data_IF_400189584222
#
_entry.id   IF_400189584222
#
_cell.length_a   1.000
_cell.length_b   1.000
_cell.length_c   1.000
_cell.angle_alpha   90.00
_cell.angle_beta   90.00
_cell.angle_gamma   90.00
#
_symmetry.space_group_name_H-M   'P 1'
#
loop_
_entity.id
_entity.type
_entity.pdbx_description
1 polymer ?
#
# COMPACT_ATOMS: atom_id res chain seq x y z
N UNK A 1 -2.61 -2.56 28.49
CA UNK A 1 -4.53 -2.00 28.28
C UNK A 1 -4.79 -2.92 28.28
N UNK A 2 -4.51 -4.25 27.51
CA UNK A 2 -5.58 -5.62 27.70
C UNK A 2 -5.97 -6.38 29.10
N UNK A 3 -5.24 -5.81 29.67
CA UNK A 3 -5.64 -6.42 31.46
C UNK A 3 -6.52 -5.18 32.34
N UNK A 4 -7.10 -4.28 31.21
CA UNK A 4 -8.11 -3.47 32.33
C UNK A 4 -9.37 -3.76 31.69
N UNK A 5 -9.68 -4.66 30.36
CA UNK A 5 -10.84 -5.17 29.96
C UNK A 5 -11.57 -4.08 29.04
N UNK A 6 -10.34 -3.16 27.93
CA UNK A 6 -11.26 -1.82 27.46
C UNK A 6 -12.39 -2.11 26.54
N UNK A 7 -13.29 -1.38 26.71
CA UNK A 7 -14.70 -1.64 25.30
C UNK A 7 -13.84 -1.00 23.63
N UNK A 8 -12.57 -0.54 23.94
CA UNK A 8 -11.88 0.01 22.24
C UNK A 8 -10.61 -0.35 22.71
N UNK A 9 -10.03 -1.29 21.40
CA UNK A 9 -8.80 -0.85 21.94
C UNK A 9 -8.20 -0.37 20.24
N UNK A 10 -6.92 0.42 20.51
CA UNK A 10 -6.51 1.03 19.78
C UNK A 10 -4.82 0.71 19.16
N UNK A 11 -4.97 0.04 18.18
CA UNK A 11 -3.09 -0.15 17.80
C UNK A 11 -2.55 0.53 16.58
N UNK A 12 -1.49 0.73 16.91
CA UNK A 12 -0.24 1.28 15.82
C UNK A 12 0.69 0.36 15.76
N UNK A 13 0.57 0.23 14.27
CA UNK A 13 1.50 -0.82 13.38
C UNK A 13 2.27 -1.88 14.85
N UNK A 14 1.27 -3.02 15.18
CA UNK A 14 0.95 -3.76 16.62
C UNK A 14 2.26 -5.03 15.46
N UNK A 15 1.91 -5.40 14.15
CA UNK A 15 3.41 -6.26 14.07
C UNK A 15 4.30 -6.11 13.76
N UNK A 16 5.24 -5.03 13.89
CA UNK A 16 6.43 -4.75 13.51
C UNK A 16 7.57 -5.29 14.54
N UNK A 17 6.85 -5.48 15.93
CA UNK A 17 7.98 -6.01 16.67
C UNK A 17 7.64 -7.51 16.96
N UNK A 18 6.89 -8.04 16.43
CA UNK A 18 5.84 -9.19 16.83
C UNK A 18 7.01 -10.36 16.09
N UNK A 19 7.00 -12.15 16.49
CA UNK A 19 7.50 -12.73 15.67
C UNK A 19 6.32 -13.33 15.22
N UNK A 20 6.09 -14.72 14.58
CA UNK A 20 4.97 -15.28 14.25
C UNK A 20 4.18 -15.49 15.12
N UNK A 21 4.56 -16.19 16.19
CA UNK A 21 3.86 -16.82 17.52
C UNK A 21 3.24 -15.23 18.14
N UNK A 22 4.04 -14.14 18.22
CA UNK A 22 2.87 -13.11 18.89
C UNK A 22 1.67 -12.75 17.72
N UNK A 23 1.96 -12.53 16.76
CA UNK A 23 1.39 -12.72 15.67
C UNK A 23 -0.08 -13.10 15.30
N UNK A 24 -0.02 -14.62 15.42
CA UNK A 24 -0.73 -15.37 15.77
C UNK A 24 -1.76 -15.22 17.03
N UNK A 25 -1.19 -15.00 18.16
CA UNK A 25 -1.51 -14.51 19.42
C UNK A 25 -2.52 -13.32 19.35
N UNK A 26 -2.18 -12.62 18.50
CA UNK A 26 -2.30 -11.01 18.34
C UNK A 26 -3.84 -10.96 17.24
N UNK A 27 -3.88 -11.86 16.54
CA UNK A 27 -4.98 -12.50 15.51
C UNK A 27 -6.01 -12.98 16.46
N UNK A 28 -5.59 -13.90 16.94
CA UNK A 28 -7.04 -14.92 18.27
C UNK A 28 -7.04 -13.58 19.30
N UNK A 29 -6.81 -12.84 19.97
CA UNK A 29 -7.08 -11.94 20.45
C UNK A 29 -8.10 -10.96 19.88
N UNK A 30 -7.75 -10.58 19.16
CA UNK A 30 -8.99 -9.39 18.06
C UNK A 30 -10.11 -10.14 17.49
N UNK A 31 -9.87 -11.55 17.48
CA UNK A 31 -11.01 -12.35 16.72
C UNK A 31 -11.60 -12.87 17.46
N UNK A 32 -11.29 -13.25 19.40
CA UNK A 32 -11.95 -13.38 20.08
C UNK A 32 -12.56 -12.37 21.14
N UNK A 33 -11.95 -11.21 21.14
CA UNK A 33 -12.32 -10.48 21.71
C UNK A 33 -13.71 -9.74 22.24
N UNK A 34 -14.16 -9.55 23.17
CA UNK A 34 -15.62 -8.88 23.21
C UNK A 34 -15.24 -7.17 23.01
N UNK A 35 -14.26 -6.68 22.28
CA UNK A 35 -14.01 -5.22 22.13
C UNK A 35 -14.03 -4.89 20.82
N UNK A 36 -14.49 -3.37 20.22
CA UNK A 36 -14.10 -3.14 19.39
C UNK A 36 -12.52 -2.76 19.02
N UNK A 37 -12.19 -2.77 18.32
CA UNK A 37 -10.30 -2.90 17.49
C UNK A 37 -10.47 -1.87 16.59
N UNK A 38 -9.51 -0.78 16.50
CA UNK A 38 -8.93 0.06 15.35
C UNK A 38 -7.44 -0.27 15.17
N UNK A 39 -6.71 -0.76 14.75
CA UNK A 39 -5.48 -0.75 14.34
C UNK A 39 -5.34 -0.19 12.67
N UNK A 40 -4.02 0.65 12.72
CA UNK A 40 -3.17 0.93 12.38
C UNK A 40 -2.22 -0.05 11.69
N UNK A 41 -2.25 -0.64 10.20
CA UNK A 41 -0.77 -1.55 10.16
C UNK A 41 -0.65 -1.67 8.37
N UNK A 42 0.34 -1.87 8.05
CA UNK A 42 0.51 -2.32 6.68
C UNK A 42 0.55 -3.55 6.38
N UNK A 43 0.56 -4.53 6.92
CA UNK A 43 0.70 -5.89 7.20
C UNK A 43 -0.74 -6.47 6.64
N UNK A 44 -0.61 -6.71 5.21
CA UNK A 44 -1.60 -6.98 4.40
C UNK A 44 -2.49 -8.76 5.26
N UNK A 45 -1.65 -9.79 5.68
CA UNK A 45 -1.82 -11.05 5.70
C UNK A 45 -3.10 -10.56 7.38
N UNK A 46 -1.58 -9.91 8.47
CA UNK A 46 -2.86 -9.61 9.36
C UNK A 46 -4.25 -8.76 9.28
N UNK A 47 -4.25 -8.11 8.14
CA UNK A 47 -5.28 -6.94 8.08
C UNK A 47 -6.45 -8.07 7.15
N UNK A 48 -6.25 -9.39 6.83
CA UNK A 48 -6.84 -10.78 5.80
C UNK A 48 -7.56 -11.13 7.17
N UNK A 49 -6.87 -11.69 7.95
CA UNK A 49 -7.55 -12.30 9.15
C UNK A 49 -7.98 -11.80 10.15
N UNK A 50 -7.96 -10.30 10.37
CA UNK A 50 -8.68 -9.73 11.39
C UNK A 50 -9.34 -8.83 11.34
N UNK A 51 -9.75 -8.32 10.02
CA UNK A 51 -9.78 -6.98 9.84
C UNK A 51 -12.06 -7.03 9.28
N UNK A 52 -12.84 -6.98 9.75
CA UNK A 52 -14.24 -6.61 9.35
C UNK A 52 -14.60 -5.73 8.53
N UNK A 53 -13.59 -4.72 8.78
CA UNK A 53 -13.78 -2.98 7.83
C UNK A 53 -12.65 -2.67 8.23
N UNK A 54 -12.22 -1.86 6.50
CA UNK A 54 -10.86 -1.26 6.54
C UNK A 54 -11.19 0.15 5.82
N UNK A 55 -10.82 1.26 6.26
CA UNK A 55 -10.62 2.81 6.08
C UNK A 55 -8.71 2.78 5.90
N UNK A 56 -9.11 3.43 3.92
CA UNK A 56 -8.33 3.72 3.44
C UNK A 56 -8.23 5.33 3.59
N UNK A 57 -7.14 6.15 4.04
CA UNK A 57 -6.97 7.69 3.58
C UNK A 57 -6.05 7.71 3.01
N UNK A 58 -6.91 8.46 1.30
CA UNK A 58 -6.02 9.22 0.58
C UNK A 58 -6.63 10.12 -0.16
N UNK A 59 -5.98 10.79 -0.34
CA UNK A 59 -6.54 12.11 -1.60
C UNK A 59 -7.19 11.86 -3.16
N UNK A 60 -6.68 10.79 -3.65
CA UNK A 60 -7.64 10.03 -4.76
C UNK A 60 -9.17 9.90 -4.07
N UNK A 61 -9.83 10.01 -2.88
CA UNK A 61 -10.29 9.47 -2.85
C UNK A 61 -11.65 11.43 -3.02
N UNK A 62 -12.82 11.34 -3.05
CA UNK A 62 -13.49 12.35 -3.58
C UNK A 62 -13.48 12.64 -1.77
N UNK A 63 -14.09 12.08 -0.72
CA UNK A 63 -13.93 12.54 0.50
C UNK A 63 -12.77 12.39 1.60
N UNK A 64 -11.77 12.05 0.71
CA UNK A 64 -10.45 11.86 1.41
C UNK A 64 -10.19 10.34 2.22
N UNK A 65 -11.44 9.51 2.01
CA UNK A 65 -11.17 8.29 2.47
C UNK A 65 -11.75 7.24 1.89
N UNK A 66 -11.59 5.97 1.44
CA UNK A 66 -12.64 4.59 1.00
C UNK A 66 -12.60 3.58 2.58
N UNK A 67 -13.75 3.74 2.51
CA UNK A 67 -14.36 2.56 3.62
C UNK A 67 -15.17 1.21 2.50
N UNK A 68 -14.54 0.22 3.10
CA UNK A 68 -15.25 -0.76 2.60
C UNK A 68 -15.31 -1.82 3.83
N UNK A 69 -16.50 -2.63 3.61
CA UNK A 69 -17.05 -3.78 4.46
C UNK A 69 -16.08 -4.62 3.78
N UNK A 70 -15.52 -5.72 5.07
CA UNK A 70 -14.95 -6.73 4.54
C UNK A 70 -13.58 -6.98 5.16
N UNK A 71 -12.45 -7.63 4.06
CA UNK A 71 -11.12 -8.09 4.65
C UNK A 71 -10.59 -7.39 3.52
N UNK A 72 -8.62 -7.33 3.68
CA UNK A 72 -7.60 -7.20 2.69
C UNK A 72 -8.48 -7.16 1.29
N UNK A 73 -8.58 -8.42 0.74
CA UNK A 73 -8.93 -9.02 -0.32
C UNK A 73 -10.37 -8.17 -0.76
N UNK A 74 -11.11 -8.12 -0.48
CA UNK A 74 -12.41 -7.30 -1.00
C UNK A 74 -12.29 -5.71 -1.07
N UNK A 75 -10.82 -5.31 -0.02
CA UNK A 75 -10.91 -3.63 0.03
C UNK A 75 -9.53 -3.58 -1.17
N UNK A 76 -9.35 -4.64 -1.72
CA UNK A 76 -8.65 -4.51 -2.90
C UNK A 76 -9.05 -4.16 -4.17
N UNK A 77 -10.03 -5.34 -4.22
CA UNK A 77 -11.18 -4.90 -5.17
C UNK A 77 -11.88 -3.65 -5.50
N UNK A 78 -12.38 -3.59 -4.16
CA UNK A 78 -13.36 -2.20 -4.28
C UNK A 78 -11.98 -0.78 -4.86
N UNK A 79 -10.94 -0.58 -4.18
CA UNK A 79 -9.61 0.29 -4.17
C UNK A 79 -9.97 -0.28 -6.14
N UNK A 80 -8.99 -1.13 -6.65
CA UNK A 80 -9.32 -1.09 -7.95
C UNK A 80 -10.56 -0.65 -8.85
N UNK A 81 -12.31 -0.80 -8.63
CA UNK A 81 -12.94 -1.06 -9.41
C UNK A 81 -12.71 1.06 -9.54
N UNK A 82 -12.51 1.53 -7.88
CA UNK A 82 -12.94 3.07 -7.93
C UNK A 82 -11.42 3.49 -8.75
N UNK A 83 -10.60 3.23 -8.98
CA UNK A 83 -9.54 3.67 -9.47
C UNK A 83 -10.04 3.67 -11.35
N UNK A 84 -9.94 2.73 -11.41
CA UNK A 84 -10.71 2.40 -12.68
C UNK A 84 -11.85 3.12 -13.09
N UNK A 85 -13.21 3.21 -12.29
CA UNK A 85 -14.19 4.08 -12.34
C UNK A 85 -13.54 6.12 -12.45
N UNK A 86 -12.65 6.41 -11.91
CA UNK A 86 -11.98 7.54 -11.73
C UNK A 86 -11.38 7.89 -13.35
N UNK A 87 -10.16 6.53 -13.31
CA UNK A 87 -9.38 7.09 -15.08
C UNK A 87 -10.55 7.02 -15.96
N UNK A 88 -11.92 6.34 -16.23
CA UNK A 88 -12.42 5.93 -17.14
C UNK A 88 -13.78 7.65 -17.13
N UNK A 89 -13.64 8.15 -16.14
CA UNK A 89 -14.22 9.48 -15.96
C UNK A 89 -13.14 10.70 -16.31
N UNK A 90 -12.09 10.61 -15.69
CA UNK A 90 -11.34 11.68 -16.31
C UNK A 90 -10.78 11.56 -17.99
N UNK A 91 -10.78 9.90 -18.61
CA UNK A 91 -10.85 10.01 -19.79
C UNK A 91 -11.88 10.64 -20.88
N UNK A 92 -13.15 10.54 -20.08
CA UNK A 92 -14.42 11.39 -20.47
C UNK A 92 -14.61 12.67 -20.18
N UNK A 93 -14.08 13.13 -19.49
CA UNK A 93 -14.21 14.48 -19.04
C UNK A 93 -13.38 15.38 -20.49
N UNK A 94 -12.15 14.50 -20.34
CA UNK A 94 -10.79 15.17 -21.34
C UNK A 94 -11.51 15.15 -22.73
N UNK A 95 -12.06 13.70 -23.28
CA UNK A 95 -12.64 13.72 -24.50
C UNK A 95 -13.89 15.07 -24.94
N UNK A 96 -14.69 15.18 -23.85
CA UNK A 96 -15.64 16.04 -23.91
C UNK A 96 -15.33 17.72 -24.02
N UNK A 97 -14.04 17.91 -22.73
CA UNK A 97 -13.52 19.14 -23.12
C UNK A 97 -12.86 19.32 -24.00
N UNK A 98 -11.81 18.70 -25.06
CA UNK A 98 -11.45 18.84 -26.30
C UNK A 98 -12.09 18.96 -27.66
N UNK A 99 -13.58 18.19 -27.34
CA UNK A 99 -14.37 19.13 -28.22
C UNK A 99 -15.10 20.14 -28.23
N UNK A 100 -15.53 20.73 -27.01
CA UNK A 100 -15.65 22.17 -26.70
C UNK A 100 -14.99 22.94 -26.42
N UNK A 101 -13.69 22.68 -26.53
CA UNK A 101 -11.74 23.57 -26.74
C UNK A 101 -12.13 23.73 -28.29
N UNK A 102 -12.14 22.56 -29.42
CA UNK A 102 -12.25 23.03 -30.21
C UNK A 102 -13.87 23.49 -31.31
N UNK A 103 -14.61 23.57 -30.69
CA UNK A 103 -15.75 23.92 -31.00
C UNK A 103 -15.68 25.46 -30.62
N UNK A 104 -15.57 26.18 -29.12
CA UNK A 104 -14.64 27.55 -29.12
C UNK A 104 -14.05 28.48 -30.30
N UNK A 105 -12.53 27.42 -30.75
CA UNK A 105 -11.44 27.59 -31.39
C UNK A 105 -12.37 28.21 -33.07
N UNK A 106 -13.71 27.58 -33.30
CA UNK A 106 -13.79 27.49 -34.85
C UNK A 106 -14.97 28.82 -34.79
N UNK A 107 -15.26 29.38 -33.85
CA UNK A 107 -15.55 30.83 -33.49
C UNK A 107 -17.69 30.57 -33.66
N UNK A 108 -18.25 30.85 -32.65
CA UNK A 108 -19.14 30.76 -32.46
C UNK A 108 -20.37 31.68 -33.66
N UNK A 109 -20.93 30.88 -34.70
CA UNK A 109 -21.82 31.67 -35.53
C UNK A 109 -23.11 32.03 -34.78
N UNK A 110 -23.35 33.18 -34.86
CA UNK A 110 -24.51 33.75 -34.00
C UNK A 110 -25.75 33.07 -33.45
N UNK A 111 -25.37 33.67 -32.11
CA UNK A 111 -27.43 33.33 -31.08
C UNK A 111 -26.36 33.80 -30.07
N UNK A 112 -26.60 35.10 -29.62
CA UNK A 112 -25.35 35.37 -28.52
C UNK A 112 -25.82 34.03 -26.85
N UNK A 113 -26.77 34.11 -26.96
CA UNK A 113 -27.18 33.68 -25.66
C UNK A 113 -27.24 31.93 -25.50
N UNK A 114 -27.55 31.38 -26.59
CA UNK A 114 -26.81 29.68 -26.91
C UNK A 114 -25.57 30.06 -26.74
N UNK A 115 -25.00 30.50 -27.22
CA UNK A 115 -23.20 30.50 -27.06
C UNK A 115 -22.50 30.80 -26.01
N UNK A 116 -23.70 31.72 -25.06
CA UNK A 116 -23.13 32.16 -23.72
C UNK A 116 -23.31 31.08 -22.63
N UNK A 117 -24.18 30.08 -22.47
CA UNK A 117 -24.41 29.05 -22.56
C UNK A 117 -23.54 27.61 -22.63
N UNK A 118 -23.03 27.43 -23.40
CA UNK A 118 -22.33 27.13 -24.11
C UNK A 118 -20.64 26.86 -23.80
N UNK A 119 -20.29 28.27 -23.58
CA UNK A 119 -19.16 28.91 -23.14
C UNK A 119 -18.94 28.30 -21.72
N UNK A 120 -20.27 28.82 -20.80
CA UNK A 120 -19.96 28.51 -19.35
C UNK A 120 -20.17 26.95 -19.02
N UNK A 121 -21.05 26.20 -20.16
CA UNK A 121 -20.35 24.63 -19.90
C UNK A 121 -19.25 23.93 -20.36
N UNK A 122 -18.49 24.79 -21.05
CA UNK A 122 -17.21 24.14 -21.40
C UNK A 122 -16.26 24.77 -20.39
N UNK A 123 -16.22 25.66 -19.65
CA UNK A 123 -15.47 26.31 -17.90
C UNK A 123 -15.78 25.39 -17.15
N UNK A 124 -17.14 24.85 -16.53
CA UNK A 124 -17.71 24.02 -15.77
C UNK A 124 -16.93 22.28 -16.33
N UNK A 125 -17.08 22.57 -17.18
CA UNK A 125 -15.51 20.82 -17.50
C UNK A 125 -14.66 21.10 -17.38
N UNK A 126 -14.08 21.91 -17.78
CA UNK A 126 -12.72 21.98 -17.77
C UNK A 126 -12.00 22.03 -16.21
N UNK A 127 -12.95 22.60 -15.56
CA UNK A 127 -12.71 22.68 -13.71
C UNK A 127 -13.08 21.64 -13.17
N UNK A 128 -14.31 20.34 -13.73
CA UNK A 128 -13.93 19.52 -13.09
C UNK A 128 -12.95 18.18 -13.45
N UNK A 129 -12.74 18.24 -14.72
CA UNK A 129 -11.47 17.82 -15.18
C UNK A 129 -10.22 18.13 -14.39
N UNK A 130 -9.97 19.14 -14.33
CA UNK A 130 -8.87 19.71 -13.64
C UNK A 130 -9.07 19.23 -12.33
N UNK A 131 -9.81 19.36 -11.36
CA UNK A 131 -10.11 18.57 -10.03
C UNK A 131 -9.77 17.10 -10.16
N UNK A 132 -10.45 16.47 -10.79
CA UNK A 132 -10.32 14.65 -11.41
C UNK A 132 -8.71 14.43 -11.38
N UNK A 133 -8.45 15.35 -12.67
CA UNK A 133 -6.89 15.18 -12.81
C UNK A 133 -6.20 15.15 -11.45
N UNK A 134 -6.40 16.72 -11.03
CA UNK A 134 -5.49 16.86 -9.34
C UNK A 134 -5.53 15.63 -8.30
N UNK A 135 -6.61 15.20 -8.58
CA UNK A 135 -7.03 13.83 -7.44
C UNK A 135 -5.69 12.86 -7.81
N UNK A 136 -6.00 12.50 -8.96
CA UNK A 136 -4.98 11.45 -10.14
C UNK A 136 -3.57 11.37 -9.91
N UNK A 137 -2.99 12.66 -9.71
CA UNK A 137 -1.75 13.00 -9.45
C UNK A 137 -0.82 12.51 -8.10
N UNK A 138 -1.63 11.32 -7.06
CA UNK A 138 -0.91 10.40 -6.65
C UNK A 138 0.73 10.46 -7.16
N UNK A 139 2.11 10.48 -6.92
CA UNK A 139 3.56 10.21 -7.57
C UNK A 139 3.64 9.09 -7.44
N UNK A 140 3.56 8.14 -7.78
CA UNK A 140 4.23 6.48 -7.80
C UNK A 140 5.97 6.96 -8.38
N UNK A 141 6.47 6.65 -7.29
CA UNK A 141 7.69 7.12 -7.35
C UNK A 141 8.42 6.00 -7.88
N UNK A 142 8.33 5.33 -9.55
CA UNK A 142 9.28 4.65 -9.63
C UNK A 142 10.85 4.76 -9.17
N UNK A 143 10.85 3.62 -8.33
CA UNK A 143 12.69 3.27 -8.03
C UNK A 143 13.22 2.54 -9.42
N UNK A 144 14.09 3.23 -10.16
CA UNK A 144 14.20 2.59 -11.15
C UNK A 144 15.60 1.67 -10.61
N UNK A 145 15.43 0.32 -10.01
CA UNK A 145 16.84 0.01 -9.81
C UNK A 145 17.53 -0.34 -10.75
N UNK A 146 18.61 0.64 -11.33
CA UNK A 146 19.76 0.36 -12.02
C UNK A 146 20.70 -0.22 -11.86
N UNK A 147 20.37 -2.07 -11.77
CA UNK A 147 20.91 -2.97 -11.57
C UNK A 147 22.74 -3.21 -12.39
N UNK A 148 23.86 -2.69 -12.25
CA UNK A 148 24.78 -3.26 -12.47
C UNK A 148 24.70 -4.77 -12.80
N UNK A 149 25.08 -5.31 -14.08
CA UNK A 149 25.02 -6.34 -14.83
C UNK A 149 26.33 -7.38 -14.14
N UNK A 150 26.45 -7.40 -13.06
CA UNK A 150 27.38 -8.22 -12.58
C UNK A 150 27.00 -10.01 -12.55
N UNK A 151 27.96 -10.44 -13.41
CA UNK A 151 27.48 -12.11 -14.06
C UNK A 151 28.69 -12.63 -12.54
N UNK A 152 28.33 -12.42 -11.20
CA UNK A 152 28.97 -12.82 -9.89
C UNK A 152 28.20 -14.11 -9.87
N UNK A 153 28.34 -15.12 -9.84
CA UNK A 153 27.29 -16.29 -9.73
C UNK A 153 27.86 -17.09 -8.34
N UNK A 154 28.60 -16.65 -7.26
CA UNK A 154 28.59 -16.48 -6.18
C UNK A 154 29.13 -14.87 -5.17
N UNK A 155 28.22 -14.80 -4.47
CA UNK A 155 27.86 -13.69 -4.01
C UNK A 155 28.46 -13.55 -2.43
N UNK A 156 27.61 -14.69 -1.86
CA UNK A 156 28.58 -14.36 -0.42
C UNK A 156 28.26 -16.21 -0.18
N UNK A 157 29.49 -16.86 0.68
CA UNK A 157 29.77 -18.28 0.43
C UNK A 157 30.23 -18.62 2.23
N UNK A 158 29.61 -19.11 2.79
CA UNK A 158 29.64 -19.77 4.58
C UNK A 158 29.95 -20.91 4.47
N UNK A 159 31.44 -21.38 4.75
CA UNK A 159 31.58 -23.02 5.02
C UNK A 159 31.76 -22.98 6.70
N UNK A 160 31.36 -23.49 7.40
CA UNK A 160 31.18 -23.81 8.77
C UNK A 160 31.28 -22.96 9.96
N UNK A 161 30.29 -21.90 9.44
CA UNK A 161 30.67 -20.69 10.23
C UNK A 161 29.80 -20.95 11.36
N UNK A 162 30.85 -20.46 12.91
CA UNK A 162 29.66 -20.56 13.88
C UNK A 162 29.47 -19.13 14.74
N UNK A 163 28.50 -18.38 15.02
CA UNK A 163 28.49 -17.08 15.45
C UNK A 163 28.24 -17.20 16.80
N UNK A 164 28.99 -16.75 17.97
CA UNK A 164 28.59 -16.60 19.62
C UNK A 164 28.46 -14.64 19.91
N UNK A 165 27.81 -14.91 20.68
CA UNK A 165 27.24 -13.04 20.81
C UNK A 165 27.45 -13.12 22.38
N UNK A 166 28.20 -12.13 23.27
CA UNK A 166 27.70 -12.16 24.39
C UNK A 166 28.17 -13.75 25.40
N UNK A 167 28.26 -14.49 25.30
CA UNK A 167 28.77 -15.77 25.71
C UNK A 167 27.62 -16.63 25.53
N UNK A 168 26.58 -16.48 24.41
CA UNK A 168 25.84 -17.40 23.94
C UNK A 168 26.02 -17.72 22.24
N UNK A 169 25.87 -19.12 21.82
CA UNK A 169 26.31 -19.38 20.34
C UNK A 169 24.66 -18.90 19.96
N UNK A 170 24.73 -18.20 18.59
CA UNK A 170 23.33 -17.98 18.11
C UNK A 170 23.63 -18.71 16.49
N UNK A 171 24.75 -19.49 15.77
CA UNK A 171 24.44 -20.23 15.52
C UNK A 171 25.26 -20.87 15.23
N UNK A 172 25.76 -22.45 14.81
CA UNK A 172 26.75 -23.12 14.53
C UNK A 172 26.53 -24.04 13.40
N UNK A 173 27.78 -24.11 13.01
CA UNK A 173 27.91 -25.12 11.53
C UNK A 173 27.58 -24.71 10.28
N UNK A 174 26.95 -23.16 10.12
CA UNK A 174 26.03 -22.97 9.02
C UNK A 174 27.10 -22.75 7.76
N UNK A 175 26.60 -23.34 6.79
CA UNK A 175 27.25 -23.28 5.38
C UNK A 175 26.09 -23.12 4.76
N UNK A 176 26.50 -22.00 3.92
CA UNK A 176 25.35 -21.83 3.21
C UNK A 176 25.85 -20.89 1.81
N UNK A 177 25.00 -20.78 0.80
CA UNK A 177 25.65 -20.09 -0.49
C UNK A 177 24.47 -19.32 -1.00
N UNK A 178 24.78 -18.19 -0.77
CA UNK A 178 24.12 -17.05 -1.90
C UNK A 178 24.58 -16.43 -3.22
N UNK A 179 23.84 -16.95 -4.37
CA UNK A 179 24.19 -16.79 -5.89
C UNK A 179 23.64 -15.97 -6.19
N UNK A 180 23.65 -15.03 -7.12
CA UNK A 180 23.00 -14.39 -8.31
C UNK A 180 21.61 -14.61 -8.52
N UNK A 181 20.55 -13.68 -7.89
CA UNK A 181 18.85 -13.90 -8.24
C UNK A 181 18.64 -15.02 -7.19
N UNK A 182 19.24 -14.99 -5.84
CA UNK A 182 18.51 -16.04 -5.21
C UNK A 182 18.09 -15.17 -3.86
N UNK A 183 17.12 -15.22 -3.70
CA UNK A 183 16.20 -14.89 -2.35
C UNK A 183 15.72 -15.57 -1.42
N UNK A 184 16.64 -15.12 -0.53
CA UNK A 184 16.50 -16.29 1.23
C UNK A 184 15.53 -15.23 2.31
N UNK A 185 13.94 -16.11 2.73
CA UNK A 185 13.97 -15.89 3.79
C UNK A 185 14.36 -16.05 5.39
N UNK A 186 14.43 -15.11 6.14
CA UNK A 186 14.96 -15.50 7.87
C UNK A 186 14.18 -15.42 8.50
N UNK A 187 13.61 -16.72 8.93
CA UNK A 187 12.19 -16.78 9.82
C UNK A 187 12.96 -17.44 11.51
N UNK A 188 12.37 -16.89 12.24
CA UNK A 188 12.47 -17.55 13.65
C UNK A 188 11.95 -17.04 14.65
N UNK A 189 12.01 -17.00 16.11
CA UNK A 189 11.35 -16.39 16.78
C UNK A 189 12.50 -15.22 17.31
N UNK A 190 11.82 -14.30 18.51
CA UNK A 190 12.28 -13.01 18.74
C UNK A 190 13.38 -12.99 19.22
N UNK A 191 14.75 -12.90 19.32
CA UNK A 191 15.92 -13.16 19.92
C UNK A 191 16.68 -14.47 19.57
N UNK A 192 16.23 -15.23 18.69
CA UNK A 192 16.88 -16.23 17.61
C UNK A 192 18.14 -15.60 17.13
N UNK A 193 18.75 -14.61 17.05
CA UNK A 193 20.01 -14.33 16.29
C UNK A 193 19.66 -13.93 14.96
N UNK A 194 18.71 -13.26 14.31
CA UNK A 194 18.56 -13.46 12.51
C UNK A 194 19.25 -11.61 12.26
N UNK A 195 18.95 -11.25 13.26
CA UNK A 195 19.82 -9.84 12.72
C UNK A 195 21.45 -9.59 13.05
N UNK A 196 21.19 -10.76 13.80
CA UNK A 196 23.43 -10.71 14.28
C UNK A 196 23.93 -11.33 12.88
N UNK A 197 22.58 -12.30 12.49
CA UNK A 197 23.58 -13.53 11.58
C UNK A 197 23.60 -12.46 10.12
N UNK A 198 22.11 -11.32 9.90
CA UNK A 198 22.12 -10.37 8.60
C UNK A 198 23.63 -9.62 8.89
N UNK A 199 24.24 -9.12 10.28
CA UNK A 199 25.36 -7.88 9.81
C UNK A 199 26.87 -8.69 10.08
N UNK A 200 26.75 -10.31 9.96
CA UNK A 200 27.98 -11.36 9.60
C UNK A 200 28.02 -11.29 8.32
N UNK A 201 26.84 -11.43 7.54
CA UNK A 201 27.05 -11.15 5.61
C UNK A 201 27.39 -10.12 5.37
#
# INVERSE_FOLDING_TARGET
>A
AIVAAPDVLLLDEPTNHLDLAGIAWLEDLLNEGEFASVVITHDRYFLENVSTEIVELNRIYADGLLRVQGVYSKFIEAREAYVESQSRLEESLRNRVRTEVEWLRRGPKARATKAKARIDNAHQLIDQLKEVSSRGQGSTAEIGFAGTERQTKRLVELNDVSIELGGRTIVEHLSFLIANGVRVGLVGPNGSGKSTLLKVL
#
